data_IF_003847516690
#
_entry.id   IF_003847516690
#
_cell.length_a   1.000
_cell.length_b   1.000
_cell.length_c   1.000
_cell.angle_alpha   90.00
_cell.angle_beta   90.00
_cell.angle_gamma   90.00
#
_symmetry.space_group_name_H-M   'P 1'
#
loop_
_entity.id
_entity.type
_entity.pdbx_description
1 polymer ?
#
# COMPACT_ATOMS: atom_id res chain seq x y z
N UNK A 1 18.58 -12.85 1.30
CA UNK A 1 20.12 -11.63 1.05
C UNK A 1 19.88 -10.22 1.71
N UNK A 2 20.90 -9.38 2.01
CA UNK A 2 20.36 -8.01 2.86
C UNK A 2 19.88 -7.08 1.87
N UNK A 3 19.38 -5.82 2.42
CA UNK A 3 18.38 -5.01 0.87
C UNK A 3 19.52 -4.40 0.30
N UNK A 4 20.73 -4.21 1.25
CA UNK A 4 21.55 -3.25 0.51
C UNK A 4 22.20 -3.93 -0.37
N UNK A 5 22.70 -5.31 -0.61
CA UNK A 5 22.92 -6.40 -1.20
C UNK A 5 22.53 -6.39 -2.71
N UNK A 6 21.30 -6.48 -1.96
CA UNK A 6 19.94 -6.61 -2.97
C UNK A 6 19.60 -5.58 -4.53
N UNK A 7 19.92 -4.01 -3.27
CA UNK A 7 19.76 -2.87 -4.23
C UNK A 7 21.30 -2.76 -5.31
N UNK A 8 22.30 -2.72 -4.43
CA UNK A 8 23.64 -3.02 -5.28
C UNK A 8 23.46 -4.24 -6.32
N UNK A 9 23.06 -5.36 -6.40
CA UNK A 9 23.13 -6.04 -7.32
C UNK A 9 22.39 -5.23 -8.21
N UNK A 10 21.03 -5.26 -7.93
CA UNK A 10 19.84 -4.72 -9.48
C UNK A 10 20.82 -3.39 -10.12
N UNK A 11 21.47 -3.01 -9.51
CA UNK A 11 22.08 -1.95 -10.94
C UNK A 11 23.61 -2.59 -10.80
N UNK A 12 24.45 -3.23 -10.67
CA UNK A 12 25.77 -3.79 -11.03
C UNK A 12 25.42 -5.25 -12.38
N UNK A 13 23.86 -5.97 -11.97
CA UNK A 13 23.75 -6.89 -12.56
C UNK A 13 22.18 -7.39 -12.33
N UNK A 14 21.45 -6.36 -13.40
CA UNK A 14 19.88 -6.31 -13.27
C UNK A 14 19.33 -7.61 -13.22
N UNK A 15 19.55 -8.82 -14.42
CA UNK A 15 18.52 -9.80 -14.19
C UNK A 15 18.90 -11.06 -13.11
N UNK A 16 20.35 -11.44 -12.30
CA UNK A 16 20.50 -11.69 -11.35
C UNK A 16 19.70 -10.67 -10.02
N UNK A 17 19.98 -9.81 -10.37
CA UNK A 17 19.27 -8.74 -8.97
C UNK A 17 17.48 -9.13 -9.34
N UNK A 18 16.80 -9.10 -10.21
CA UNK A 18 15.47 -9.35 -10.46
C UNK A 18 15.33 -10.39 -9.98
N UNK A 19 16.07 -11.52 -10.40
CA UNK A 19 15.98 -12.79 -9.65
C UNK A 19 15.82 -13.40 -8.79
N UNK A 20 16.80 -12.87 -7.48
CA UNK A 20 17.30 -12.68 -6.09
C UNK A 20 15.84 -12.15 -5.74
N UNK A 21 15.36 -10.98 -6.73
CA UNK A 21 14.66 -10.10 -5.74
C UNK A 21 13.38 -10.65 -5.92
N UNK A 22 13.03 -11.29 -6.89
CA UNK A 22 11.56 -12.11 -7.08
C UNK A 22 11.69 -13.08 -6.17
N UNK A 23 12.65 -14.01 -6.29
CA UNK A 23 12.81 -15.12 -5.75
C UNK A 23 12.32 -14.52 -3.59
N UNK A 24 12.89 -14.02 -3.11
CA UNK A 24 12.86 -12.92 -1.63
C UNK A 24 11.56 -12.31 -1.61
N UNK A 25 10.92 -12.30 -2.66
CA UNK A 25 9.58 -10.45 -1.87
C UNK A 25 8.88 -11.41 -3.20
N UNK A 26 8.65 -12.41 -4.35
CA UNK A 26 7.62 -12.62 -5.03
C UNK A 26 6.17 -12.81 -4.01
N UNK A 27 6.38 -13.87 -3.08
CA UNK A 27 5.48 -14.11 -2.25
C UNK A 27 4.40 -13.18 -1.54
N UNK A 28 5.74 -12.00 -0.93
CA UNK A 28 4.80 -10.72 -0.61
C UNK A 28 4.05 -9.93 -1.05
N UNK A 29 4.60 -9.78 -2.52
CA UNK A 29 3.94 -8.83 -3.81
C UNK A 29 2.84 -9.46 -3.97
N UNK A 30 2.67 -10.77 -4.48
CA UNK A 30 1.85 -11.90 -4.94
C UNK A 30 0.54 -11.88 -3.82
N UNK A 31 0.25 -11.99 -2.32
CA UNK A 31 -0.43 -11.65 -1.39
C UNK A 31 -0.91 -10.80 -1.45
N UNK A 32 -0.15 -9.35 -1.50
CA UNK A 32 -0.79 -7.98 -1.62
C UNK A 32 -1.85 -7.98 -2.80
N UNK A 33 -1.12 -8.18 -3.78
CA UNK A 33 -2.22 -8.28 -4.97
C UNK A 33 -2.81 -8.91 -5.28
N UNK A 34 -2.77 -10.50 -4.73
CA UNK A 34 -4.28 -11.11 -4.63
C UNK A 34 -5.25 -10.47 -4.06
N UNK A 35 -5.12 -9.61 -2.55
CA UNK A 35 -6.29 -8.95 -1.97
C UNK A 35 -6.85 -7.92 -2.73
N UNK A 36 -6.12 -7.35 -3.65
CA UNK A 36 -6.90 -6.36 -4.55
C UNK A 36 -7.36 -6.70 -5.99
N UNK A 37 -6.96 -7.49 -6.43
CA UNK A 37 -7.04 -8.66 -7.96
C UNK A 37 -7.56 -10.20 -7.68
N UNK A 38 -8.38 -10.16 -6.58
CA UNK A 38 -8.52 -11.68 -6.41
C UNK A 38 -9.13 -12.78 -8.14
N UNK A 39 -9.72 -11.77 -8.92
CA UNK A 39 -10.23 -12.38 -9.70
C UNK A 39 -9.15 -12.89 -10.86
N UNK A 40 -8.60 -11.92 -11.98
CA UNK A 40 -7.61 -11.41 -12.92
C UNK A 40 -6.28 -12.11 -12.36
N UNK A 41 -5.80 -13.47 -12.62
CA UNK A 41 -4.35 -13.39 -13.08
C UNK A 41 -3.73 -13.20 -13.69
N UNK A 42 -3.50 -12.69 -15.29
CA UNK A 42 -3.23 -11.84 -16.10
C UNK A 42 -3.06 -10.63 -15.45
N UNK A 43 -3.97 -9.60 -15.15
CA UNK A 43 -3.15 -8.56 -14.53
C UNK A 43 -2.45 -8.22 -13.15
N UNK A 44 -2.68 -9.44 -12.21
CA UNK A 44 -1.45 -9.64 -11.25
C UNK A 44 0.03 -10.02 -11.66
N UNK A 45 -0.06 -10.96 -12.90
CA UNK A 45 1.14 -11.01 -13.09
C UNK A 45 1.73 -9.92 -13.60
N UNK A 46 0.56 -9.11 -14.67
CA UNK A 46 1.36 -7.69 -15.49
C UNK A 46 2.15 -6.68 -14.00
N UNK A 47 0.82 -6.67 -12.88
CA UNK A 47 1.03 -5.79 -11.62
C UNK A 47 2.49 -6.49 -10.73
N UNK A 48 2.65 -7.13 -10.83
CA UNK A 48 3.93 -8.34 -9.99
C UNK A 48 5.09 -7.97 -10.79
N UNK A 49 5.41 -7.81 -12.42
CA UNK A 49 6.52 -7.39 -13.36
C UNK A 49 6.32 -5.66 -12.82
N UNK A 50 5.80 -4.99 -12.95
CA UNK A 50 5.53 -3.51 -12.81
C UNK A 50 6.33 -3.34 -11.61
N UNK A 51 5.87 -4.09 -10.55
CA UNK A 51 6.53 -3.42 -8.94
C UNK A 51 7.72 -4.15 -9.24
N UNK A 52 8.28 -5.40 -9.69
CA UNK A 52 9.85 -5.14 -9.77
C UNK A 52 10.50 -4.24 -10.66
N UNK A 53 9.84 -4.46 -11.84
CA UNK A 53 10.13 -2.73 -12.40
C UNK A 53 11.03 -1.72 -12.08
N UNK A 54 9.71 -1.74 -11.01
CA UNK A 54 9.73 -0.59 -10.43
C UNK A 54 11.10 -0.28 -9.65
N UNK A 55 10.95 -1.30 -8.68
CA UNK A 55 11.96 -1.51 -7.51
C UNK A 55 13.41 -1.47 -8.43
N UNK A 56 13.96 -1.95 -9.61
CA UNK A 56 14.91 -1.83 -10.36
C UNK A 56 15.24 -0.56 -10.44
N UNK A 57 14.28 0.36 -11.43
CA UNK A 57 14.38 1.30 -11.60
C UNK A 57 14.69 2.38 -10.38
N UNK A 58 14.12 1.90 -9.17
CA UNK A 58 14.77 2.92 -7.68
C UNK A 58 15.25 2.31 -6.94
N UNK A 59 16.59 0.72 -7.44
CA UNK A 59 17.45 0.57 -6.76
C UNK A 59 18.55 1.48 -6.42
N UNK A 60 18.89 2.61 -6.74
CA UNK A 60 20.50 3.46 -6.87
C UNK A 60 19.87 4.58 -5.53
N UNK A 61 18.45 4.70 -5.76
CA UNK A 61 17.88 6.04 -4.64
C UNK A 61 17.12 4.97 -3.59
N UNK A 62 16.55 3.65 -3.52
CA UNK A 62 16.92 2.85 -2.25
C UNK A 62 17.66 2.63 -1.29
N UNK A 63 18.91 2.68 -1.77
CA UNK A 63 20.74 1.96 -1.33
C UNK A 63 20.83 3.45 -1.37
N UNK A 64 21.01 4.58 -1.38
CA UNK A 64 21.69 5.78 -0.82
C UNK A 64 20.88 6.24 -0.17
N UNK A 65 18.99 5.98 0.19
CA UNK A 65 18.13 6.48 1.17
C UNK A 65 18.40 5.03 2.26
N UNK A 66 18.82 3.97 2.14
CA UNK A 66 19.13 2.95 2.96
C UNK A 66 17.29 2.73 3.65
N UNK A 67 16.39 2.86 2.30
CA UNK A 67 15.35 2.36 2.73
C UNK A 67 14.59 0.76 2.35
N UNK A 68 14.29 0.66 3.76
CA UNK A 68 13.68 -0.72 3.70
C UNK A 68 12.91 -1.28 2.78
N UNK A 69 13.10 -2.58 2.06
CA UNK A 69 12.58 -3.07 0.59
C UNK A 69 11.43 -3.31 0.73
N UNK A 70 11.05 -4.25 2.35
CA UNK A 70 9.75 -5.22 2.60
C UNK A 70 8.65 -4.25 2.45
N UNK A 71 8.54 -2.95 3.90
CA UNK A 71 7.62 -2.01 3.93
C UNK A 71 7.46 -1.09 2.30
N UNK A 72 8.25 -1.06 1.83
CA UNK A 72 8.33 0.06 0.24
C UNK A 72 7.72 -0.75 -0.52
N UNK A 73 7.91 -2.51 -0.68
CA UNK A 73 7.77 -3.17 -1.71
C UNK A 73 6.00 -3.44 -1.52
N UNK A 74 5.78 -3.29 -0.26
CA UNK A 74 4.23 -3.35 0.15
C UNK A 74 3.42 -2.37 -0.45
N UNK A 75 3.86 -0.97 -0.07
CA UNK A 75 3.33 0.47 -0.40
C UNK A 75 3.24 0.24 -2.28
N UNK A 76 4.55 0.02 -2.91
CA UNK A 76 4.64 -0.29 -4.23
C UNK A 76 3.82 -1.09 -4.80
N UNK A 77 3.42 -2.51 -4.34
CA UNK A 77 2.66 -3.52 -4.83
C UNK A 77 1.28 -3.13 -4.61
N UNK A 78 0.84 -2.38 -3.18
CA UNK A 78 -1.03 -1.82 -3.22
C UNK A 78 -0.98 -0.52 -4.44
N UNK A 79 -0.29 0.11 -4.48
CA UNK A 79 -0.16 1.62 -5.36
C UNK A 79 -0.81 0.56 -6.89
N UNK A 80 0.81 -0.21 -7.50
CA UNK A 80 0.20 -0.48 -8.33
C UNK A 80 -1.25 -1.23 -8.58
N UNK A 81 -1.64 -2.06 -7.98
CA UNK A 81 -2.49 -2.85 -7.87
C UNK A 81 -3.83 -1.94 -7.58
N UNK A 82 -4.23 -0.51 -7.30
CA UNK A 82 -5.09 0.01 -7.41
C UNK A 82 -4.88 0.41 -8.27
N UNK A 83 -4.02 0.73 -9.13
CA UNK A 83 -3.71 1.75 -9.93
C UNK A 83 -4.13 1.01 -11.22
N UNK A 84 -3.78 -0.36 -11.29
CA UNK A 84 -4.48 -1.40 -12.53
C UNK A 84 -5.92 -1.74 -12.01
N UNK A 85 -6.35 -2.14 -10.73
CA UNK A 85 -7.67 -1.86 -10.55
C UNK A 85 -8.66 -0.93 -10.89
N UNK A 86 -8.47 0.63 -11.29
CA UNK A 86 -9.04 1.23 -11.38
C UNK A 86 -8.83 1.47 -12.82
N UNK A 87 -7.58 1.48 -13.54
CA UNK A 87 -7.89 1.46 -15.02
C UNK A 87 -8.81 0.16 -15.13
N UNK A 88 -9.02 -1.14 -15.23
CA UNK A 88 -9.89 -1.82 -15.35
C UNK A 88 -11.29 -1.87 -15.22
N UNK A 89 -11.51 -0.62 -13.94
CA UNK A 89 -12.95 -0.70 -13.62
C UNK A 89 -13.48 0.11 -14.23
N UNK A 90 -12.77 1.17 -15.04
CA UNK A 90 -12.76 2.49 -16.17
C UNK A 90 -13.57 1.78 -17.55
N UNK A 91 -13.52 0.40 -17.44
CA UNK A 91 -13.44 -0.46 -18.72
C UNK A 91 -14.55 -1.52 -18.74
N UNK A 92 -14.86 -2.33 -17.57
CA UNK A 92 -15.57 -3.32 -17.42
C UNK A 92 -16.26 -3.09 -15.80
N UNK A 93 -17.63 -3.49 -15.31
CA UNK A 93 -18.27 -3.48 -14.38
C UNK A 93 -17.70 -4.57 -13.46
N UNK A 94 -16.39 -4.58 -12.88
CA UNK A 94 -16.18 -5.77 -11.66
C UNK A 94 -16.92 -5.33 -10.24
N UNK A 95 -17.41 -7.03 -9.69
CA UNK A 95 -17.82 -6.52 -8.80
C UNK A 95 -16.88 -7.13 -7.54
N UNK A 96 -16.75 -6.24 -6.64
CA UNK A 96 -15.72 -6.75 -5.33
C UNK A 96 -16.46 -6.67 -4.64
N UNK A 97 -15.60 -7.33 -3.33
CA UNK A 97 -16.12 -7.43 -2.15
C UNK A 97 -16.38 -6.10 -1.67
N UNK A 98 -17.34 -5.97 -0.57
CA UNK A 98 -17.81 -4.91 -0.75
C UNK A 98 -16.96 -3.93 0.44
N UNK A 99 -16.11 -4.69 1.70
CA UNK A 99 -15.40 -4.12 1.98
C UNK A 99 -14.17 -3.56 1.53
N UNK A 100 -13.63 -4.23 0.14
CA UNK A 100 -12.55 -3.52 -0.39
C UNK A 100 -13.04 -2.68 -1.29
N UNK A 101 -14.20 -2.47 -1.69
CA UNK A 101 -14.89 -1.36 -2.37
C UNK A 101 -14.78 -0.11 -1.63
N UNK A 102 -14.99 -0.28 -0.26
CA UNK A 102 -15.43 0.81 0.33
C UNK A 102 -13.39 1.55 0.88
N UNK A 103 -12.32 0.40 1.18
CA UNK A 103 -11.44 0.91 1.66
C UNK A 103 -10.69 1.13 0.09
N UNK A 104 -10.81 0.89 -1.20
CA UNK A 104 -10.38 1.62 -2.15
C UNK A 104 -10.83 3.22 -2.20
N UNK A 105 -12.47 3.36 -2.17
CA UNK A 105 -13.00 4.73 -1.97
C UNK A 105 -12.41 5.79 -1.04
N UNK A 106 -12.26 4.83 -0.08
CA UNK A 106 -11.55 5.95 0.81
C UNK A 106 -9.80 6.36 0.86
N UNK A 107 -9.45 5.42 0.06
CA UNK A 107 -7.82 5.60 -0.17
C UNK A 107 -7.58 6.77 -1.16
N UNK A 108 -8.53 6.56 -2.41
CA UNK A 108 -8.89 7.30 -3.73
C UNK A 108 -9.39 8.73 -3.00
N UNK A 109 -10.06 9.18 -2.01
CA UNK A 109 -10.34 10.27 -1.13
C UNK A 109 -8.36 11.00 -0.85
N UNK A 110 -7.82 10.38 -0.32
CA UNK A 110 -6.37 10.30 0.27
C UNK A 110 -5.15 10.40 -0.71
N UNK A 111 -5.56 9.91 -1.91
CA UNK A 111 -4.92 9.71 -3.00
C UNK A 111 -4.87 10.94 -3.74
N UNK A 112 -5.71 11.98 -3.97
CA UNK A 112 -6.13 13.17 -4.60
C UNK A 112 -5.18 14.34 -4.61
N UNK A 113 -4.49 13.81 -3.18
CA UNK A 113 -3.37 14.87 -2.82
C UNK A 113 -1.89 14.66 -3.32
N UNK A 114 -1.90 15.91 -3.43
CA UNK A 114 0.18 15.33 -4.42
C UNK A 114 1.02 14.64 -3.81
N UNK A 115 1.95 14.03 -4.38
CA UNK A 115 3.14 13.18 -3.91
C UNK A 115 3.72 13.88 -2.45
N UNK A 116 3.67 15.12 -2.09
CA UNK A 116 3.68 15.67 -1.23
C UNK A 116 2.87 15.21 -0.10
N UNK A 117 1.37 15.14 0.32
CA UNK A 117 0.84 14.56 0.56
C UNK A 117 0.57 13.46 1.15
N UNK A 118 1.31 12.18 0.49
CA UNK A 118 1.52 10.66 0.37
C UNK A 118 2.21 10.63 1.58
N UNK A 119 3.66 11.53 2.04
CA UNK A 119 4.39 11.75 3.04
C UNK A 119 3.97 12.08 3.94
N UNK A 120 2.69 12.78 3.88
CA UNK A 120 2.26 13.54 5.25
C UNK A 120 1.51 12.87 5.75
N UNK A 121 0.55 11.85 5.54
CA UNK A 121 -0.62 10.91 5.26
C UNK A 121 0.36 9.93 6.14
N UNK A 122 1.38 9.47 5.51
CA UNK A 122 2.09 8.32 6.24
C UNK A 122 2.99 8.73 7.96
N UNK A 123 3.37 10.41 7.48
CA UNK A 123 4.15 11.02 8.85
C UNK A 123 2.97 10.89 9.95
N UNK A 124 1.47 11.45 9.42
CA UNK A 124 0.81 11.35 10.28
C UNK A 124 0.55 10.16 11.12
N UNK A 125 0.11 9.01 10.28
CA UNK A 125 -0.42 7.50 10.72
C UNK A 125 1.09 7.19 11.31
N UNK A 126 2.15 7.37 10.95
CA UNK A 126 3.35 6.85 12.08
C UNK A 126 3.33 7.07 13.08
N UNK A 127 2.71 8.87 13.97
CA UNK A 127 2.59 9.63 14.86
C UNK A 127 1.07 9.02 15.84
N UNK A 128 0.67 8.21 15.53
CA UNK A 128 -0.50 7.85 15.98
C UNK A 128 0.18 7.05 16.94
N UNK A 129 -1.03 7.14 18.08
CA UNK A 129 -0.72 6.01 18.81
C UNK A 129 -1.57 4.78 19.06
N UNK A 130 -0.76 3.62 19.48
CA UNK A 130 -1.39 2.39 19.57
C UNK A 130 -2.47 2.61 20.18
N UNK A 131 -3.83 1.52 19.74
CA UNK A 131 -3.82 0.67 18.93
C UNK A 131 -4.54 1.39 17.35
N UNK A 132 -4.59 2.61 17.51
CA UNK A 132 -5.13 3.54 16.39
C UNK A 132 -4.02 3.12 14.97
N UNK A 133 -2.85 3.46 15.01
CA UNK A 133 -2.10 3.41 14.27
C UNK A 133 -1.19 2.10 13.45
N UNK A 134 -1.71 0.92 14.16
CA UNK A 134 -1.42 -0.32 13.65
C UNK A 134 -2.84 -0.69 13.03
N UNK A 135 -4.02 -0.64 13.87
CA UNK A 135 -5.69 -0.63 12.68
C UNK A 135 -5.32 0.22 11.38
N UNK A 136 -4.54 1.59 11.19
CA UNK A 136 -4.52 2.61 9.99
C UNK A 136 -3.61 1.34 9.26
N UNK A 137 -2.30 1.10 9.62
CA UNK A 137 -1.55 0.10 8.81
C UNK A 137 -2.15 -1.01 8.07
N UNK A 138 -2.77 -1.70 8.94
CA UNK A 138 -3.60 -2.77 8.89
C UNK A 138 -4.82 -2.98 7.79
N UNK A 139 -5.28 -1.62 7.86
CA UNK A 139 -6.84 -1.07 6.97
C UNK A 139 -6.14 -0.57 5.36
N UNK A 140 -5.12 0.05 5.41
CA UNK A 140 -5.06 0.95 4.41
C UNK A 140 -3.45 0.71 3.59
N UNK A 141 -2.50 0.09 4.23
CA UNK A 141 -1.65 -0.68 3.89
C UNK A 141 -1.75 -2.08 3.34
N UNK A 142 -1.93 -2.32 4.49
CA UNK A 142 -2.19 -4.41 4.61
C UNK A 142 -3.85 -4.77 3.43
N UNK A 143 -4.72 -4.20 2.83
CA UNK A 143 -6.01 -4.11 2.75
C UNK A 143 -6.43 -5.13 3.73
N UNK A 144 -6.52 -4.92 4.99
CA UNK A 144 -7.08 -6.25 6.03
C UNK A 144 -8.78 -5.66 6.00
N UNK A 145 -9.23 -6.66 5.82
CA UNK A 145 -11.01 -6.43 5.92
C UNK A 145 -11.03 -5.98 7.82
N UNK A 146 -12.36 -5.18 8.40
CA UNK A 146 -12.86 -4.87 9.64
C UNK A 146 -12.55 -6.58 10.57
N UNK A 147 -12.77 -7.69 9.91
CA UNK A 147 -12.93 -8.76 11.32
C UNK A 147 -11.48 -9.21 11.11
N UNK A 148 -10.52 -9.07 9.84
CA UNK A 148 -9.39 -9.56 10.06
C UNK A 148 -8.23 -8.80 11.01
N UNK A 149 -8.66 -7.46 10.70
CA UNK A 149 -7.81 -6.72 11.85
C UNK A 149 -8.84 -6.36 13.06
N UNK A 150 -9.39 -7.33 13.10
CA UNK A 150 -10.43 -7.22 15.00
C UNK A 150 -9.68 -8.23 15.40
N UNK A 151 -9.37 -9.52 14.39
CA UNK A 151 -9.11 -10.91 14.95
C UNK A 151 -7.22 -10.64 15.48
N UNK A 152 -6.91 -10.35 14.59
CA UNK A 152 -5.42 -9.70 14.84
C UNK A 152 -4.99 -9.03 16.01
N UNK A 153 -5.87 -8.21 16.74
CA UNK A 153 -5.83 -7.19 17.67
C UNK A 153 -6.67 -7.54 19.05
N UNK A 154 -7.27 -8.40 18.77
CA UNK A 154 -8.19 -8.86 19.62
C UNK A 154 -9.38 -7.98 20.22
N UNK A 155 -9.67 -7.18 19.08
CA UNK A 155 -11.02 -6.08 19.00
C UNK A 155 -12.01 -6.82 18.94
N UNK A 156 -13.49 -6.01 19.10
CA UNK A 156 -14.30 -6.17 18.55
C UNK A 156 -14.13 -5.47 17.06
N UNK A 157 -14.74 -5.90 16.03
CA UNK A 157 -15.23 -5.01 14.54
C UNK A 157 -15.59 -3.36 14.94
N UNK A 158 -16.72 -3.50 15.84
CA UNK A 158 -17.02 -2.15 16.20
C UNK A 158 -16.32 -1.33 16.97
N UNK A 159 -15.21 -1.60 17.60
CA UNK A 159 -14.38 -1.11 18.25
C UNK A 159 -13.50 -0.77 17.03
N UNK A 160 -12.81 -1.30 15.76
CA UNK A 160 -12.14 -0.96 14.65
C UNK A 160 -13.12 0.00 14.16
N UNK A 161 -14.08 -0.22 13.70
CA UNK A 161 -14.66 1.14 12.78
C UNK A 161 -14.78 1.97 13.29
N UNK A 162 -15.29 2.43 14.79
CA UNK A 162 -15.60 3.61 15.22
C UNK A 162 -13.91 4.17 15.23
N UNK A 163 -12.63 3.64 16.01
CA UNK A 163 -11.66 3.85 16.06
C UNK A 163 -11.13 4.88 14.39
N UNK A 164 -11.26 3.57 13.42
CA UNK A 164 -11.34 3.90 11.95
C UNK A 164 -11.80 5.83 11.30
N UNK A 165 -13.10 5.65 11.97
CA UNK A 165 -13.87 7.01 11.83
C UNK A 165 -13.26 8.00 12.12
N UNK A 166 -13.06 7.80 13.73
CA UNK A 166 -12.66 8.95 14.61
C UNK A 166 -11.09 9.09 13.99
N UNK A 167 -10.01 8.14 13.38
CA UNK A 167 -8.79 8.51 13.28
C UNK A 167 -8.96 9.50 11.68
N UNK A 168 -9.83 8.93 10.39
CA UNK A 168 -9.91 9.66 9.34
C UNK A 168 -10.04 11.39 9.43
N UNK A 169 -11.23 11.13 10.69
CA UNK A 169 -11.80 12.71 10.90
C UNK A 169 -10.71 13.40 10.98
N UNK A 170 -9.72 12.85 12.29
CA UNK A 170 -8.48 13.55 12.53
C UNK A 170 -7.46 14.09 11.77
N UNK A 171 -7.35 13.10 10.82
CA UNK A 171 -6.45 12.98 9.60
C UNK A 171 -6.97 13.92 8.81
N UNK A 172 -8.30 14.20 8.56
CA UNK A 172 -8.59 15.48 7.41
C UNK A 172 -8.44 16.44 8.07
N UNK A 173 -9.08 16.50 9.70
CA UNK A 173 -8.05 17.89 9.99
C UNK A 173 -7.22 18.38 10.37
N UNK A 174 -6.21 17.54 10.35
CA UNK A 174 -4.34 18.16 10.41
C UNK A 174 -4.15 18.25 9.08
N UNK A 175 -4.80 17.43 8.03
CA UNK A 175 -4.29 17.65 6.51
C UNK A 175 -4.87 19.28 6.00
N UNK A 176 -6.22 19.56 6.56
CA UNK A 176 -6.75 20.93 6.28
C UNK A 176 -5.59 21.90 6.52
N UNK A 177 -5.66 22.06 7.98
CA UNK A 177 -4.61 22.72 8.63
C UNK A 177 -3.33 22.81 8.56
N UNK A 178 -2.92 22.12 7.53
CA UNK A 178 -1.85 22.21 6.82
C UNK A 178 -1.64 22.31 5.18
N UNK A 179 -3.16 23.27 4.69
CA UNK A 179 -3.43 23.39 3.51
C UNK A 179 -3.13 22.27 2.28
N UNK A 180 -3.19 21.60 2.83
CA UNK A 180 -3.24 20.07 1.67
C UNK A 180 -4.65 19.51 1.35
N UNK A 181 -5.28 19.71 2.23
CA UNK A 181 -6.77 19.05 2.11
C UNK A 181 -7.91 20.50 1.73
N UNK A 182 -8.28 20.62 0.86
CA UNK A 182 -9.41 21.89 0.43
C UNK A 182 -11.06 21.01 0.32
N UNK A 183 -11.92 21.49 1.48
CA UNK A 183 -12.83 20.84 0.81
C UNK A 183 -13.94 21.36 0.02
N UNK A 184 -13.80 20.47 -1.29
CA UNK A 184 -14.76 21.08 -2.66
C UNK A 184 -16.36 20.67 -2.22
#
# INVERSE_FOLDING_TARGET
>A
MKDRELTRLLQTQPEEGLEAAMLDYAPLVKAMLNRIQPQNTSDREESMADVFLTLWRNAAKLERTATPLRPWLIVTARNKGIDRYNALRRRETVTLDDGLAETLGELAEFDRATADAADLVGALVAAMAPPDRDIFLRKYYLLQSGKEIAAALNMSVESINTRLSRGRDRLRRQLTEKGVYTHA
#
